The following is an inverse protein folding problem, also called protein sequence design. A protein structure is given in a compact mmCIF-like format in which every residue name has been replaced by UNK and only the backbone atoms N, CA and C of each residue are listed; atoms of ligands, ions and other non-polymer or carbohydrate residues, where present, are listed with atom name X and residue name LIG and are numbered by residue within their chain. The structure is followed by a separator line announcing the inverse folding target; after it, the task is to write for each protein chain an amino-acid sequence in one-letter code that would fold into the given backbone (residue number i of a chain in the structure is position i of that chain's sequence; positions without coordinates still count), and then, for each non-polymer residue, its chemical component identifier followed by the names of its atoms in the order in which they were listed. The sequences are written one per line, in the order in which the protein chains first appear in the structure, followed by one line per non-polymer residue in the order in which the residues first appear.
data_IF_874937465978
#
_entry.id   IF_874937465978
#
_cell.length_a   1.000
_cell.length_b   1.000
_cell.length_c   1.000
_cell.angle_alpha   90.00
_cell.angle_beta   90.00
_cell.angle_gamma   90.00
#
_symmetry.space_group_name_H-M   'P 1'
#
loop_
_entity.id
_entity.type
_entity.pdbx_description
1 polymer ?
#
# COMPACT_ATOMS: atom_id res chain seq x y z
N UNK A 1 62.98 -2.87 30.20
CA UNK A 1 61.40 -1.60 29.99
C UNK A 1 60.71 -2.19 29.24
N UNK A 2 59.50 -3.32 29.37
CA UNK A 2 58.56 -3.72 28.68
C UNK A 2 57.39 -2.76 28.75
N UNK A 3 57.30 -2.36 27.85
CA UNK A 3 55.91 -1.21 26.94
C UNK A 3 54.61 -2.36 26.96
N UNK A 4 53.75 -2.15 27.67
CA UNK A 4 52.42 -3.08 27.60
C UNK A 4 51.54 -1.96 26.73
N UNK A 5 51.21 -2.19 25.67
CA UNK A 5 50.04 -1.64 24.93
C UNK A 5 48.85 -2.20 25.46
N UNK A 6 47.90 -1.12 26.18
CA UNK A 6 46.66 -1.57 26.54
C UNK A 6 45.87 -1.29 25.43
N UNK A 7 45.26 -2.41 24.79
CA UNK A 7 43.99 -2.39 23.62
C UNK A 7 42.75 -2.07 24.65
N UNK A 8 42.28 -0.28 23.78
CA UNK A 8 41.25 -0.18 24.86
C UNK A 8 40.03 -1.03 23.63
N UNK A 9 39.19 -1.65 23.91
CA UNK A 9 38.21 -2.23 23.20
C UNK A 9 36.88 -1.13 23.58
N UNK A 10 36.93 -0.42 22.57
CA UNK A 10 35.56 0.43 22.42
C UNK A 10 34.30 -0.47 22.34
N UNK A 11 33.52 -0.59 23.34
CA UNK A 11 32.20 -1.33 23.33
C UNK A 11 31.78 -0.11 23.02
N UNK A 12 31.16 0.16 21.55
CA UNK A 12 30.34 0.87 20.91
C UNK A 12 28.43 0.55 21.73
N UNK A 13 28.25 0.84 22.87
CA UNK A 13 27.26 0.69 23.44
C UNK A 13 26.04 0.89 21.99
N UNK A 14 25.13 -0.52 21.67
CA UNK A 14 24.32 -0.20 21.03
C UNK A 14 23.10 0.67 21.82
N UNK A 15 22.68 1.57 21.35
CA UNK A 15 21.40 2.58 22.07
C UNK A 15 20.19 2.14 21.94
N UNK A 16 19.46 1.72 22.70
CA UNK A 16 18.11 0.94 22.58
C UNK A 16 17.34 1.30 21.06
N UNK A 17 17.32 0.34 20.71
CA UNK A 17 16.19 0.23 19.55
C UNK A 17 15.16 1.31 20.07
N UNK A 18 14.76 2.17 19.34
CA UNK A 18 13.59 3.17 19.25
C UNK A 18 12.36 2.38 19.10
N UNK A 19 11.24 2.44 19.91
CA UNK A 19 9.82 1.73 20.09
C UNK A 19 8.89 2.67 18.88
N UNK A 20 8.90 2.11 18.41
CA UNK A 20 7.64 2.77 17.21
C UNK A 20 6.52 1.99 16.79
N UNK A 21 5.73 2.48 16.58
CA UNK A 21 4.00 1.62 16.38
C UNK A 21 3.81 2.22 14.70
N UNK A 22 3.34 1.03 13.90
CA UNK A 22 3.42 1.21 12.47
C UNK A 22 2.09 0.41 12.23
N UNK A 23 0.96 1.16 11.48
CA UNK A 23 -0.25 1.03 11.40
C UNK A 23 -0.03 0.36 9.50
N UNK A 24 -1.34 -0.57 9.64
CA UNK A 24 -1.96 -0.82 7.77
C UNK A 24 -2.99 -1.16 8.05
N UNK A 25 -3.98 -1.05 6.83
CA UNK A 25 -5.28 -1.32 6.90
C UNK A 25 -6.18 -2.90 6.35
N UNK A 26 -5.14 -3.47 5.67
CA UNK A 26 -5.18 -4.58 5.08
C UNK A 26 -4.26 -5.66 5.31
N UNK A 27 -5.15 -6.84 5.63
CA UNK A 27 -4.12 -8.23 5.21
C UNK A 27 -4.29 -8.39 3.73
N UNK A 28 -3.33 -8.21 3.05
CA UNK A 28 -3.12 -8.08 1.78
C UNK A 28 -2.13 -8.05 1.42
N UNK A 29 -1.63 -8.77 0.10
CA UNK A 29 -0.10 -8.63 -0.14
C UNK A 29 0.43 -7.11 -0.48
N UNK A 30 -0.01 -6.13 0.04
CA UNK A 30 0.03 -4.60 0.47
C UNK A 30 1.05 -4.95 1.20
N UNK A 31 0.64 -5.52 2.45
CA UNK A 31 1.26 -5.18 3.82
C UNK A 31 2.67 -5.84 3.91
N UNK A 32 2.66 -7.16 2.46
CA UNK A 32 4.31 -7.64 2.80
C UNK A 32 5.72 -6.68 2.83
N UNK A 33 5.64 -6.03 2.61
CA UNK A 33 6.72 -5.08 2.86
C UNK A 33 6.61 -4.67 4.38
N UNK A 34 5.73 -4.41 5.32
CA UNK A 34 5.79 -4.38 6.91
C UNK A 34 5.85 -5.98 7.57
N UNK A 35 5.35 -6.62 6.68
CA UNK A 35 5.19 -8.20 7.26
C UNK A 35 6.59 -8.92 7.58
N UNK A 36 7.58 -8.84 6.33
CA UNK A 36 8.76 -9.21 5.79
C UNK A 36 9.71 -8.52 6.61
N UNK A 37 9.52 -7.64 7.35
CA UNK A 37 10.62 -6.45 7.37
C UNK A 37 10.45 -6.61 9.28
N UNK A 38 9.26 -7.22 9.72
CA UNK A 38 9.29 -6.98 11.41
C UNK A 38 9.75 -8.37 11.23
N UNK A 39 9.37 -9.59 10.55
CA UNK A 39 9.83 -10.95 10.62
C UNK A 39 11.44 -11.41 10.28
N UNK A 40 11.67 -10.32 9.34
CA UNK A 40 12.89 -10.75 8.91
C UNK A 40 14.19 -9.85 10.08
N UNK A 41 13.17 -9.00 10.98
CA UNK A 41 14.53 -8.73 11.86
C UNK A 41 14.91 -7.04 11.02
N UNK A 42 14.52 -6.56 9.64
CA UNK A 42 14.57 -5.69 9.20
C UNK A 42 14.97 -4.06 10.00
N UNK A 43 13.21 -4.17 10.56
CA UNK A 43 13.30 -2.84 11.62
C UNK A 43 14.60 -3.02 12.62
N UNK A 44 14.65 -4.00 13.40
CA UNK A 44 16.02 -4.00 14.68
C UNK A 44 17.35 -3.51 13.70
N UNK A 45 17.54 -3.80 12.74
CA UNK A 45 18.79 -3.86 11.89
C UNK A 45 19.10 -2.15 11.80
N UNK A 46 17.71 -1.77 11.67
CA UNK A 46 17.78 -0.33 11.61
C UNK A 46 17.45 0.55 12.67
N UNK A 47 17.44 -0.16 14.14
CA UNK A 47 17.76 0.28 15.25
C UNK A 47 15.91 0.83 15.60
N UNK A 48 15.06 0.12 15.34
CA UNK A 48 13.55 0.10 15.22
C UNK A 48 13.36 -0.73 15.95
N UNK A 49 12.29 -0.87 17.12
CA UNK A 49 11.84 -1.83 17.53
C UNK A 49 10.06 -1.67 17.27
N UNK A 50 9.68 -2.03 16.06
CA UNK A 50 8.50 -1.77 15.30
C UNK A 50 7.35 -2.55 16.11
N UNK A 51 6.44 -2.21 16.14
CA UNK A 51 5.16 -3.03 16.20
C UNK A 51 4.01 -3.02 15.28
N UNK A 52 3.33 -3.78 14.78
CA UNK A 52 2.69 -3.62 13.72
C UNK A 52 0.94 -3.70 14.32
N UNK A 53 0.49 -2.68 13.73
CA UNK A 53 -1.47 -3.14 14.07
C UNK A 53 -2.12 -2.89 12.95
N UNK A 54 -3.11 -3.63 13.05
CA UNK A 54 -4.08 -3.63 12.23
C UNK A 54 -5.14 -2.87 12.26
N UNK A 55 -5.47 -1.54 11.91
CA UNK A 55 -6.62 -0.58 12.10
C UNK A 55 -7.31 -0.14 10.19
N UNK A 56 -8.21 -0.57 10.54
CA UNK A 56 -8.64 0.30 9.41
C UNK A 56 -8.53 1.95 9.08
N UNK A 57 -8.90 2.22 7.79
CA UNK A 57 -8.78 3.32 7.47
C UNK A 57 -8.72 5.07 8.28
N UNK A 58 -10.06 5.04 8.57
CA UNK A 58 -10.08 5.87 9.58
C UNK A 58 -9.62 5.80 11.06
N UNK A 59 -9.40 5.11 11.39
CA UNK A 59 -8.97 4.26 12.92
C UNK A 59 -7.33 4.65 12.67
N UNK A 60 -7.02 4.07 11.35
CA UNK A 60 -5.36 4.33 11.51
C UNK A 60 -4.98 6.04 11.17
N UNK A 61 -5.69 6.44 10.65
CA UNK A 61 -5.36 8.04 10.09
C UNK A 61 -5.34 8.59 11.83
N UNK A 62 -6.23 8.24 12.61
CA UNK A 62 -6.21 8.83 14.02
C UNK A 62 -5.39 8.43 14.53
N UNK A 63 -4.90 7.46 15.02
CA UNK A 63 -3.68 6.84 15.45
C UNK A 63 -2.13 7.89 14.84
N UNK A 64 -2.11 8.35 13.44
CA UNK A 64 -0.85 8.90 12.95
C UNK A 64 -1.53 10.50 13.76
N UNK A 65 -2.57 10.76 13.68
CA UNK A 65 -2.62 12.44 14.32
C UNK A 65 -2.75 12.56 15.70
N UNK A 66 -2.89 11.33 16.77
CA UNK A 66 -2.85 11.37 18.20
C UNK A 66 -1.39 10.70 18.27
N UNK A 67 -0.62 10.61 17.32
CA UNK A 67 0.98 10.07 17.83
C UNK A 67 1.53 8.97 18.15
N UNK A 68 0.01 8.01 18.42
CA UNK A 68 0.05 6.48 19.13
C UNK A 68 0.82 5.86 17.60
N UNK A 69 0.56 6.02 16.21
CA UNK A 69 1.40 5.57 15.22
C UNK A 69 2.34 6.29 14.95
N UNK A 70 3.17 6.30 14.69
CA UNK A 70 4.64 6.89 13.86
C UNK A 70 4.42 6.96 12.06
N UNK A 71 3.83 5.72 11.90
CA UNK A 71 3.82 5.72 10.41
C UNK A 71 2.51 4.88 10.29
N UNK A 72 1.52 5.32 8.95
CA UNK A 72 0.68 4.21 8.33
C UNK A 72 1.19 3.73 7.02
N UNK A 73 0.45 2.53 6.68
CA UNK A 73 0.50 2.18 4.80
C UNK A 73 -0.50 2.17 4.49
N UNK A 74 -1.05 3.02 4.05
CA UNK A 74 -2.31 3.49 3.69
C UNK A 74 -2.33 4.07 2.09
N UNK A 75 -3.21 3.78 1.46
CA UNK A 75 -3.80 4.04 0.68
C UNK A 75 -3.88 5.71 0.38
N UNK A 76 -3.12 6.11 -1.36
CA UNK A 76 -2.85 7.52 -1.52
C UNK A 76 -4.23 8.12 -1.50
N UNK A 77 -5.81 7.42 -1.99
CA UNK A 77 -6.19 8.42 -1.85
C UNK A 77 -7.45 8.65 -0.06
N UNK A 78 -6.77 7.65 0.73
CA UNK A 78 -7.39 8.16 2.16
C UNK A 78 -6.38 9.41 2.83
N UNK A 79 -4.76 9.21 2.35
CA UNK A 79 -4.53 10.32 2.57
C UNK A 79 -4.53 11.40 2.04
N UNK A 80 -5.10 11.61 0.83
CA UNK A 80 -4.93 12.88 0.48
C UNK A 80 -6.32 13.19 0.80
N UNK A 81 -7.68 12.78 1.10
CA UNK A 81 -8.59 13.10 1.69
C UNK A 81 -8.02 13.73 2.88
N UNK A 82 -7.30 12.89 3.99
CA UNK A 82 -6.99 13.15 5.10
C UNK A 82 -6.31 15.01 5.10
N UNK A 83 -5.19 14.80 4.09
CA UNK A 83 -4.51 16.04 4.11
C UNK A 83 -5.10 17.49 3.74
N UNK A 84 -5.68 16.60 2.82
CA UNK A 84 -6.64 18.18 2.70
C UNK A 84 -7.43 18.65 3.95
N UNK A 85 -8.04 18.21 4.55
CA UNK A 85 -8.42 18.96 5.92
C UNK A 85 -7.41 19.17 6.71
N UNK A 86 -5.81 18.28 6.78
CA UNK A 86 -4.83 19.00 8.04
C UNK A 86 -3.83 19.00 7.50
N UNK A 87 -2.94 20.11 6.92
CA UNK A 87 -1.78 19.66 6.34
C UNK A 87 -0.33 19.57 7.22
N UNK A 88 -0.43 19.21 8.50
CA UNK A 88 0.45 18.30 8.98
C UNK A 88 0.35 16.80 8.88
N UNK A 89 0.37 16.12 7.96
CA UNK A 89 0.51 15.08 7.09
C UNK A 89 2.02 15.28 6.25
N UNK A 90 2.92 14.41 6.45
CA UNK A 90 3.59 13.75 4.98
C UNK A 90 4.11 12.51 4.65
N UNK A 91 3.78 12.31 3.61
CA UNK A 91 3.92 11.24 2.70
C UNK A 91 5.89 10.90 1.98
N UNK A 92 6.28 9.93 2.45
CA UNK A 92 7.71 9.92 2.64
C UNK A 92 8.04 8.47 1.72
N UNK A 93 7.35 8.11 0.97
CA UNK A 93 7.56 6.79 0.46
C UNK A 93 5.97 6.52 -0.51
N UNK A 94 5.92 5.42 -1.04
CA UNK A 94 5.31 4.49 -2.02
C UNK A 94 5.87 2.96 -1.83
N UNK A 95 5.21 2.20 -1.60
CA UNK A 95 5.71 0.74 -1.40
C UNK A 95 4.74 -0.20 -2.30
N UNK A 96 3.66 0.10 -3.27
CA UNK A 96 3.07 -0.15 -3.83
C UNK A 96 2.29 1.45 -5.26
N UNK A 97 2.50 1.07 -5.92
CA UNK A 97 1.49 2.01 -7.44
C UNK A 97 0.27 1.41 -8.01
N UNK A 98 0.72 -0.33 -8.19
CA UNK A 98 -0.64 -0.92 -8.78
C UNK A 98 -0.86 -1.90 -8.07
N UNK A 99 -1.96 -1.84 -7.24
CA UNK A 99 -2.69 -3.11 -6.40
C UNK A 99 -3.56 -4.55 -7.19
N UNK A 100 -3.50 -5.77 -6.88
CA UNK A 100 -4.03 -6.69 -7.39
C UNK A 100 -5.50 -6.55 -6.81
N UNK A 101 -6.34 -6.09 -7.34
CA UNK A 101 -7.92 -5.74 -7.07
C UNK A 101 -8.44 -6.48 -8.29
N UNK A 102 -9.45 -7.24 -8.19
CA UNK A 102 -10.48 -8.46 -9.16
C UNK A 102 -11.63 -7.81 -8.91
N UNK A 103 -12.21 -7.33 -9.99
CA UNK A 103 -13.69 -7.28 -10.54
C UNK A 103 -14.36 -8.84 -10.44
N UNK A 104 -15.29 -8.86 -9.43
CA UNK A 104 -15.76 -10.14 -9.39
C UNK A 104 -17.51 -10.18 -9.53
N UNK A 105 -17.55 -10.99 -10.16
CA UNK A 105 -19.79 -10.72 -10.33
C UNK A 105 -20.19 -12.09 -10.66
N UNK A 106 -21.55 -12.04 -10.34
CA UNK A 106 -22.27 -13.07 -10.31
C UNK A 106 -22.09 -14.14 -11.57
N UNK A 107 -22.29 -15.08 -11.71
CA UNK A 107 -22.42 -16.31 -12.60
C UNK A 107 -22.67 -15.66 -14.46
N UNK A 108 -23.81 -15.17 -14.04
CA UNK A 108 -24.49 -14.71 -15.48
C UNK A 108 -24.21 -13.38 -15.82
N UNK A 109 -23.42 -12.33 -14.88
CA UNK A 109 -22.52 -11.32 -15.81
C UNK A 109 -21.96 -11.99 -15.84
N UNK A 110 -20.96 -12.09 -17.47
CA UNK A 110 -19.91 -12.08 -17.85
C UNK A 110 -19.09 -10.83 -18.76
N UNK A 111 -19.29 -9.90 -18.70
CA UNK A 111 -18.88 -8.55 -19.23
C UNK A 111 -19.18 -7.11 -18.29
N UNK A 112 -18.33 -6.07 -18.35
CA UNK A 112 -18.53 -5.01 -17.42
C UNK A 112 -19.28 -4.01 -17.73
N UNK A 113 -19.99 -4.00 -19.20
CA UNK A 113 -20.66 -3.41 -19.65
C UNK A 113 -22.80 -4.12 -18.76
N UNK A 114 -22.60 -5.14 -19.07
CA UNK A 114 -23.49 -5.63 -18.26
C UNK A 114 -23.47 -5.28 -16.79
N UNK A 115 -23.03 -4.47 -15.89
CA UNK A 115 -22.79 -4.19 -14.73
C UNK A 115 -23.58 -2.54 -15.16
N UNK A 116 -24.63 -2.41 -15.64
CA UNK A 116 -25.39 -1.18 -15.91
C UNK A 116 -26.92 -1.32 -15.20
N UNK A 117 -26.78 -0.79 -13.94
CA UNK A 117 -28.19 -1.00 -13.42
C UNK A 117 -28.14 -2.37 -12.39
N UNK A 118 -26.88 -2.80 -12.13
CA UNK A 118 -26.34 -3.76 -10.98
C UNK A 118 -26.12 -3.07 -9.90
N UNK A 119 -26.02 -3.83 -8.53
CA UNK A 119 -26.08 -3.47 -7.33
C UNK A 119 -24.55 -4.02 -7.25
N UNK A 120 -23.40 -3.07 -6.27
CA UNK A 120 -22.19 -3.68 -6.65
C UNK A 120 -21.72 -3.11 -5.23
N UNK A 121 -21.16 -4.27 -4.15
CA UNK A 121 -20.47 -3.80 -3.27
C UNK A 121 -19.71 -3.03 -2.67
N UNK A 122 -19.40 -1.86 -1.99
CA UNK A 122 -18.56 -1.09 -1.56
C UNK A 122 -18.72 -1.58 0.00
N UNK A 123 -17.41 -0.75 0.84
CA UNK A 123 -17.46 -0.59 2.20
C UNK A 123 -18.14 0.61 2.65
N UNK A 124 -18.11 1.64 1.87
CA UNK A 124 -18.37 2.85 2.11
C UNK A 124 -18.49 3.56 0.84
N UNK A 125 -19.38 4.14 0.22
CA UNK A 125 -18.90 5.71 -0.77
C UNK A 125 -17.73 6.44 -0.41
N UNK A 126 -16.56 6.62 -1.75
CA UNK A 126 -15.56 7.01 -1.92
C UNK A 126 -14.49 6.50 -1.40
N UNK A 127 -14.64 5.06 -0.64
CA UNK A 127 -13.59 4.24 -0.01
C UNK A 127 -12.35 3.48 -1.75
N UNK A 128 -11.38 3.66 -1.34
CA UNK A 128 -10.47 2.96 -2.53
C UNK A 128 -11.32 1.86 -3.43
N UNK A 129 -12.47 1.23 -2.87
CA UNK A 129 -12.53 0.34 -3.55
C UNK A 129 -13.56 0.16 -4.51
N UNK A 130 -14.34 1.30 -3.98
CA UNK A 130 -15.00 2.22 -5.04
C UNK A 130 -14.69 3.36 -5.99
N UNK A 131 -13.72 3.78 -5.83
CA UNK A 131 -12.74 4.86 -6.22
C UNK A 131 -12.00 3.93 -7.52
N UNK A 132 -11.83 2.76 -7.18
CA UNK A 132 -11.13 1.93 -7.95
C UNK A 132 -12.12 1.33 -9.62
N UNK A 133 -13.35 0.96 -8.86
CA UNK A 133 -14.54 0.92 -9.24
C UNK A 133 -15.05 1.56 -10.27
N UNK A 134 -15.01 2.68 -10.00
CA UNK A 134 -15.78 3.78 -10.61
C UNK A 134 -14.36 4.04 -12.27
N UNK A 135 -13.52 4.25 -11.51
CA UNK A 135 -12.29 4.43 -12.51
C UNK A 135 -12.20 3.36 -13.60
N UNK A 136 -12.39 1.79 -13.18
CA UNK A 136 -12.64 0.38 -14.19
C UNK A 136 -13.43 0.92 -15.22
N UNK A 137 -14.64 1.36 -14.54
CA UNK A 137 -16.06 1.06 -15.59
C UNK A 137 -15.78 2.54 -16.37
N UNK A 138 -15.04 3.50 -16.39
CA UNK A 138 -14.94 4.92 -17.48
C UNK A 138 -14.54 3.98 -19.01
N UNK A 139 -13.44 2.82 -18.35
CA UNK A 139 -12.71 2.03 -19.35
C UNK A 139 -13.77 1.71 -20.19
N UNK A 140 -14.82 0.99 -19.68
CA UNK A 140 -15.56 0.76 -20.75
C UNK A 140 -17.24 1.24 -21.21
N UNK A 141 -17.17 2.31 -20.96
CA UNK A 141 -18.02 3.62 -21.31
C UNK A 141 -18.73 4.08 -20.33
N UNK A 142 -19.17 3.36 -18.62
CA UNK A 142 -20.20 3.58 -17.55
C UNK A 142 -19.19 4.69 -16.86
N UNK A 143 -20.25 4.90 -15.86
CA UNK A 143 -20.10 6.04 -14.76
C UNK A 143 -20.59 5.34 -13.32
N UNK A 144 -20.16 6.27 -12.23
CA UNK A 144 -20.79 5.81 -11.06
C UNK A 144 -22.17 6.15 -10.65
N UNK A 145 -23.32 6.47 -11.94
CA UNK A 145 -24.28 7.08 -11.99
C UNK A 145 -25.23 5.53 -12.89
N UNK A 146 -24.37 5.14 -13.58
CA UNK A 146 -24.85 3.63 -13.82
C UNK A 146 -25.05 2.65 -12.86
N UNK A 147 -24.79 2.50 -11.30
CA UNK A 147 -24.23 1.41 -10.81
C UNK A 147 -25.12 1.48 -9.80
N UNK A 148 -26.08 0.62 -9.04
CA UNK A 148 -26.35 0.95 -7.74
C UNK A 148 -25.29 0.15 -6.54
N UNK A 149 -25.19 1.24 -5.79
CA UNK A 149 -23.70 0.88 -4.80
C UNK A 149 -24.81 0.60 -3.49
N UNK A 150 -24.30 -0.34 -3.19
CA UNK A 150 -24.69 -0.86 -1.93
C UNK A 150 -23.48 -1.33 -0.85
N UNK A 151 -23.47 -0.06 -0.01
CA UNK A 151 -22.78 0.12 1.76
C UNK A 151 -22.79 -0.89 1.92
N UNK A 152 -21.88 -1.71 2.59
CA UNK A 152 -22.06 -3.12 3.43
C UNK A 152 -20.80 -3.10 4.77
N UNK A 153 -20.35 -1.85 4.56
CA UNK A 153 -19.64 -1.53 5.70
C UNK A 153 -18.49 -2.50 6.00
N UNK A 154 -18.34 -3.51 5.37
CA UNK A 154 -17.03 -4.75 5.82
C UNK A 154 -15.50 -4.64 4.89
N UNK A 155 -14.94 -5.31 5.08
CA UNK A 155 -13.83 -5.74 4.58
C UNK A 155 -13.50 -6.46 3.10
N UNK A 156 -12.48 -6.73 2.51
CA UNK A 156 -13.27 -7.83 0.81
C UNK A 156 -13.43 -8.88 1.47
N UNK A 157 -13.50 -9.40 2.92
CA UNK A 157 -14.07 -11.16 2.97
C UNK A 157 -15.39 -10.73 2.90
N UNK A 158 -16.07 -9.59 3.99
CA UNK A 158 -17.72 -9.11 3.88
C UNK A 158 -18.25 -8.92 2.79
N UNK A 159 -17.22 -8.03 1.66
CA UNK A 159 -17.96 -7.87 0.38
C UNK A 159 -17.86 -9.06 -0.41
N UNK A 160 -17.00 -10.09 -0.33
CA UNK A 160 -17.18 -11.47 -1.23
C UNK A 160 -18.24 -12.42 -0.65
N UNK A 161 -18.77 -12.27 1.24
CA UNK A 161 -19.86 -12.99 1.62
C UNK A 161 -20.92 -12.32 1.11
N UNK A 162 -21.31 -10.94 0.75
CA UNK A 162 -22.00 -10.32 0.22
C UNK A 162 -22.59 -10.72 -1.17
N UNK A 163 -21.74 -11.20 -2.33
CA UNK A 163 -21.91 -11.15 -3.66
C UNK A 163 -22.34 -13.01 -2.90
N UNK A 164 -21.36 -14.20 -2.56
CA UNK A 164 -21.90 -14.81 -2.93
C UNK A 164 -23.30 -15.31 -2.11
N UNK A 165 -23.66 -14.76 -1.11
CA UNK A 165 -25.06 -14.35 -0.49
C UNK A 165 -26.02 -14.45 -1.63
N UNK A 166 -25.74 -13.72 -2.96
CA UNK A 166 -26.78 -13.14 -3.91
C UNK A 166 -27.07 -11.20 -3.43
N UNK A 167 -26.93 -10.87 -2.14
CA UNK A 167 -27.48 -9.90 -1.98
C UNK A 167 -26.91 -8.52 -3.00
N UNK A 168 -25.46 -8.67 -3.83
CA UNK A 168 -25.07 -7.65 -4.44
C UNK A 168 -24.58 -8.52 -5.65
N UNK A 169 -24.45 -8.11 -6.87
CA UNK A 169 -23.99 -8.37 -8.32
C UNK A 169 -23.15 -8.40 -8.68
N UNK A 170 -22.03 -7.94 -7.82
CA UNK A 170 -20.78 -7.68 -7.84
C UNK A 170 -19.83 -7.11 -6.89
N UNK A 171 -18.68 -6.66 -7.08
CA UNK A 171 -17.90 -5.84 -5.99
C UNK A 171 -16.10 -6.05 -6.68
N UNK A 172 -15.46 -5.32 -6.42
CA UNK A 172 -14.21 -4.87 -6.26
C UNK A 172 -13.29 -5.47 -4.86
N UNK A 173 -12.38 -6.40 -5.10
CA UNK A 173 -11.92 -7.61 -3.90
C UNK A 173 -10.31 -7.62 -4.69
N UNK A 174 -9.31 -8.07 -3.18
CA UNK A 174 -8.19 -8.03 -3.15
C UNK A 174 -8.47 -9.70 -2.79
N UNK A 175 -7.48 -11.10 -3.34
CA UNK A 175 -6.88 -11.98 -3.21
C UNK A 175 -6.50 -11.77 -1.27
N UNK A 176 -6.38 -13.03 -0.84
CA UNK A 176 -7.54 -14.52 -1.39
C UNK A 176 -9.02 -14.68 -1.21
N UNK A 177 -9.68 -13.11 -0.90
CA UNK A 177 -11.03 -13.02 -0.51
C UNK A 177 -12.04 -13.78 -1.88
N UNK A 178 -11.65 -13.38 -3.70
CA UNK A 178 -12.43 -13.93 -4.31
C UNK A 178 -11.95 -15.13 -5.00
N UNK A 179 -11.27 -16.22 -4.23
CA UNK A 179 -10.51 -17.43 -4.71
C UNK A 179 -11.53 -18.44 -4.57
N UNK A 180 -12.30 -18.23 -3.66
CA UNK A 180 -13.31 -18.80 -3.48
C UNK A 180 -15.18 -18.99 -4.13
N UNK A 181 -14.68 -17.58 -4.61
CA UNK A 181 -15.57 -17.25 -5.48
C UNK A 181 -15.41 -18.20 -6.90
N UNK A 182 -13.97 -17.51 -7.77
CA UNK A 182 -13.95 -17.99 -8.93
C UNK A 182 -13.88 -19.64 -8.84
N UNK A 183 -13.73 -20.64 -7.80
CA UNK A 183 -13.68 -22.12 -7.52
C UNK A 183 -15.29 -21.90 -7.72
N UNK A 184 -16.19 -21.61 -6.92
CA UNK A 184 -17.59 -21.65 -6.90
C UNK A 184 -18.15 -20.77 -8.83
N UNK A 185 -17.83 -20.98 -9.36
CA UNK A 185 -17.87 -20.36 -10.81
C UNK A 185 -18.47 -18.56 -10.73
N UNK A 186 -17.93 -17.60 -10.01
CA UNK A 186 -18.06 -16.86 -10.24
C UNK A 186 -16.90 -15.85 -10.96
N UNK A 187 -17.35 -14.72 -12.10
CA UNK A 187 -16.66 -14.31 -13.38
C UNK A 187 -15.74 -13.06 -12.21
N UNK A 188 -14.21 -13.51 -13.02
CA UNK A 188 -13.49 -12.06 -12.17
C UNK A 188 -13.47 -11.43 -14.15
N UNK A 189 -13.90 -10.41 -14.19
CA UNK A 189 -14.34 -9.36 -15.15
C UNK A 189 -12.92 -8.70 -15.43
N UNK A 190 -12.48 -8.24 -14.53
CA UNK A 190 -10.97 -7.47 -15.01
C UNK A 190 -10.38 -7.28 -13.52
N UNK A 191 -9.07 -7.46 -13.50
CA UNK A 191 -7.71 -6.97 -12.25
C UNK A 191 -7.64 -5.59 -12.91
N UNK A 192 -7.80 -5.14 -11.56
CA UNK A 192 -7.17 -3.18 -11.51
C UNK A 192 -5.65 -2.92 -12.01
N UNK A 193 -4.70 -3.88 -12.08
CA UNK A 193 -3.16 -3.96 -12.29
C UNK A 193 -2.87 -4.18 -13.78
N UNK A 194 -4.29 -4.49 -14.67
CA UNK A 194 -3.86 -4.85 -16.30
C UNK A 194 -4.54 -3.08 -16.44
N UNK A 195 -5.07 -2.34 -15.82
CA UNK A 195 -4.95 -0.65 -16.32
C UNK A 195 -3.97 0.05 -16.01
N UNK A 196 -3.23 0.75 -16.79
CA UNK A 196 -1.84 2.12 -16.89
C UNK A 196 -2.83 3.17 -16.28
N UNK A 197 -3.79 3.44 -16.50
CA UNK A 197 -4.99 4.74 -16.17
C UNK A 197 -5.16 4.80 -14.53
N UNK A 198 -5.09 3.55 -13.64
CA UNK A 198 -5.67 3.33 -12.55
C UNK A 198 -4.42 2.97 -11.64
N UNK A 199 -4.29 3.74 -10.83
CA UNK A 199 -3.33 3.67 -9.59
C UNK A 199 -4.30 3.24 -8.38
N UNK A 200 -3.23 2.57 -7.65
CA UNK A 200 -3.75 1.97 -6.17
C UNK A 200 -2.54 1.97 -5.44
N UNK A 201 -2.09 2.81 -5.58
CA UNK A 201 -0.98 3.53 -4.37
C UNK A 201 -0.73 3.24 -3.04
N UNK A 202 -0.09 1.98 -2.25
CA UNK A 202 0.24 1.92 -0.75
C UNK A 202 1.23 3.17 -0.13
N UNK A 203 1.12 4.25 0.62
CA UNK A 203 2.13 5.27 0.83
C UNK A 203 2.20 5.37 2.15
N UNK A 204 4.01 5.37 2.37
CA UNK A 204 4.37 5.56 3.79
C UNK A 204 3.80 7.17 4.91
N UNK A 205 2.74 7.39 5.20
CA UNK A 205 1.79 8.63 5.75
C UNK A 205 2.64 8.64 7.30
N UNK A 206 2.98 9.68 7.76
CA UNK A 206 3.57 10.05 9.08
C UNK A 206 2.64 11.79 9.28
N UNK A 207 3.22 12.09 10.50
CA UNK A 207 3.23 13.60 10.65
C UNK A 207 4.62 14.23 10.35
N UNK A 208 4.62 15.39 9.91
CA UNK A 208 5.86 15.96 9.98
C UNK A 208 6.31 16.38 11.49
N UNK A 209 5.33 16.26 12.59
CA UNK A 209 6.26 16.66 14.03
C UNK A 209 6.72 15.46 14.30
N UNK A 210 6.47 14.20 13.65
CA UNK A 210 7.19 12.67 13.95
C UNK A 210 8.50 13.30 13.39
N UNK A 211 8.56 13.57 12.50
CA UNK A 211 9.76 13.70 11.14
C UNK A 211 10.46 14.41 11.58
N UNK A 212 10.14 15.78 12.12
CA UNK A 212 11.34 16.47 12.53
C UNK A 212 11.30 16.21 14.32
N UNK A 213 10.89 15.41 15.04
CA UNK A 213 11.18 14.45 16.33
C UNK A 213 12.42 13.69 15.82
N UNK A 214 12.40 12.94 14.80
CA UNK A 214 13.31 11.96 14.85
C UNK A 214 13.57 12.41 12.99
N UNK A 215 14.50 12.59 12.14
CA UNK A 215 15.07 13.15 11.04
C UNK A 215 15.26 11.88 10.20
N UNK A 216 15.88 11.00 10.71
CA UNK A 216 16.35 9.77 10.33
C UNK A 216 14.62 8.76 9.86
N UNK A 217 14.13 8.35 10.95
CA UNK A 217 13.04 8.01 11.02
C UNK A 217 12.49 7.08 9.11
N UNK A 218 12.49 8.22 8.08
CA UNK A 218 12.27 7.68 6.97
C UNK A 218 12.94 7.01 6.63
N UNK A 219 14.23 7.59 6.33
CA UNK A 219 15.49 6.56 5.55
C UNK A 219 15.35 4.91 6.59
N UNK A 220 15.13 5.25 7.69
CA UNK A 220 15.32 4.00 8.35
C UNK A 220 14.40 3.45 7.79
N UNK A 221 13.00 3.61 7.72
CA UNK A 221 11.82 2.82 7.35
C UNK A 221 11.95 2.26 5.68
N UNK A 222 12.49 3.17 4.67
CA UNK A 222 12.36 2.68 3.88
C UNK A 222 14.23 2.16 2.99
N UNK A 223 14.49 2.07 4.15
CA UNK A 223 15.93 0.68 3.88
C UNK A 223 15.14 -0.59 4.37
N UNK A 224 14.46 -0.82 5.84
CA UNK A 224 14.52 -1.33 6.25
C UNK A 224 13.17 -2.17 5.61
N UNK A 225 11.92 -1.33 4.65
CA UNK A 225 11.14 -1.98 4.08
C UNK A 225 11.42 -2.47 1.96
N UNK A 226 12.96 -1.60 1.72
CA UNK A 226 13.69 -2.33 0.87
C UNK A 226 14.19 -3.73 0.86
N UNK A 227 14.94 -3.54 1.79
CA UNK A 227 15.56 -5.17 2.03
C UNK A 227 14.25 -6.23 2.12
N UNK A 228 12.98 -5.69 3.03
CA UNK A 228 12.01 -6.64 2.60
C UNK A 228 11.28 -6.95 1.83
N UNK A 229 11.40 -6.21 0.58
CA UNK A 229 11.07 -6.40 -0.60
C UNK A 229 11.97 -6.99 -1.54
N UNK A 230 13.14 -6.70 -0.95
CA UNK A 230 14.35 -7.03 -2.33
C UNK A 230 14.03 -8.98 -1.38
N UNK A 231 13.65 -9.34 0.05
CA UNK A 231 13.60 -10.90 0.09
C UNK A 231 12.02 -11.07 0.10
N UNK A 232 11.28 -10.45 -0.24
CA UNK A 232 9.85 -10.79 -1.00
C UNK A 232 10.07 -11.57 -2.46
N UNK A 233 11.33 -10.74 -2.98
CA UNK A 233 11.17 -11.54 -4.74
C UNK A 233 12.41 -12.73 -4.59
N UNK A 234 12.99 -12.67 -3.33
CA UNK A 234 14.09 -13.63 -3.40
C UNK A 234 13.79 -15.31 -2.48
N UNK A 235 12.92 -14.76 -2.07
CA UNK A 235 12.70 -16.06 -0.92
C UNK A 235 10.91 -16.33 -0.54
N UNK A 236 10.36 -17.04 -1.59
CA UNK A 236 9.00 -16.93 -1.68
C UNK A 236 8.62 -18.04 -0.18
N UNK A 237 9.38 -18.79 0.26
CA UNK A 237 8.85 -19.68 1.27
C UNK A 237 9.07 -18.46 2.57
N UNK A 238 9.60 -17.59 2.63
CA UNK A 238 9.42 -16.83 3.65
C UNK A 238 8.70 -15.82 3.32
N UNK A 239 8.36 -15.39 2.54
CA UNK A 239 7.23 -13.98 2.42
C UNK A 239 5.74 -14.61 2.80
N UNK A 240 5.70 -15.91 2.28
CA UNK A 240 4.54 -16.91 2.57
C UNK A 240 4.12 -16.46 3.64
N UNK A 241 5.61 -17.42 4.67
CA UNK A 241 5.74 -17.70 6.53
C UNK A 241 5.32 -16.74 7.02
N UNK A 242 6.05 -15.08 6.44
CA UNK A 242 5.50 -14.02 6.88
C UNK A 242 4.21 -13.19 7.38
N UNK A 243 3.38 -13.53 6.07
CA UNK A 243 2.27 -13.42 5.82
C UNK A 243 1.62 -14.00 7.03
N UNK A 244 1.77 -15.02 6.58
CA UNK A 244 0.89 -16.00 7.99
C UNK A 244 0.70 -15.82 9.60
N UNK A 245 1.80 -15.46 9.72
CA UNK A 245 2.10 -14.60 11.15
C UNK A 245 0.41 -14.00 11.23
N UNK A 246 0.62 -13.13 10.41
CA UNK A 246 -0.48 -11.96 10.37
C UNK A 246 -1.76 -12.09 9.62
N UNK A 247 -2.12 -13.13 9.06
CA UNK A 247 -3.58 -13.63 8.16
C UNK A 247 -2.88 -14.97 8.16
N UNK A 248 -3.16 -15.96 8.86
CA UNK A 248 -3.86 -17.26 8.58
C UNK A 248 -4.44 -18.23 7.83
N UNK A 249 -4.17 -17.91 6.59
CA UNK A 249 -4.57 -18.35 5.66
C UNK A 249 -3.99 -19.59 5.17
N UNK A 250 -4.62 -20.19 3.72
CA UNK A 250 -3.54 -21.51 3.69
C UNK A 250 -2.75 -21.32 2.69
N UNK A 251 -1.76 -21.77 2.69
CA UNK A 251 -0.22 -22.04 2.46
C UNK A 251 -0.50 -21.66 0.79
N UNK A 252 -1.74 -22.66 0.03
CA UNK A 252 -1.67 -22.81 -0.95
C UNK A 252 -2.53 -21.14 -1.42
N UNK A 253 -3.11 -20.38 -0.71
CA UNK A 253 -3.78 -18.98 -1.16
C UNK A 253 -2.94 -18.22 -1.00
N UNK A 254 -2.39 -18.06 -0.15
CA UNK A 254 -0.82 -17.15 0.45
C UNK A 254 0.27 -16.99 -0.99
N UNK A 255 0.46 -18.53 -1.14
CA UNK A 255 1.03 -18.92 -2.63
C UNK A 255 0.85 -18.34 -3.82
N UNK A 256 -0.50 -18.15 -4.44
CA UNK A 256 -1.30 -17.70 -5.38
C UNK A 256 -1.22 -16.29 -5.36
N UNK A 257 -1.56 -15.61 -3.99
CA UNK A 257 -1.38 -14.37 -3.80
C UNK A 257 0.19 -13.60 -4.39
N UNK A 258 1.32 -14.33 -3.30
CA UNK A 258 2.31 -14.15 -3.92
C UNK A 258 2.91 -14.23 -5.78
N UNK A 259 2.56 -15.32 -5.81
CA UNK A 259 2.83 -15.61 -7.54
C UNK A 259 2.44 -14.46 -8.33
N UNK A 260 1.27 -13.81 -7.96
CA UNK A 260 0.57 -12.53 -8.55
C UNK A 260 1.07 -11.35 -8.58
N UNK A 261 1.72 -11.04 -7.00
CA UNK A 261 2.14 -10.12 -6.76
C UNK A 261 3.86 -10.09 -7.23
N UNK A 262 4.80 -11.04 -7.55
CA UNK A 262 5.72 -11.46 -7.92
C UNK A 262 6.18 -11.28 -9.50
N UNK A 263 4.65 -11.98 -9.94
CA UNK A 263 5.00 -11.81 -11.87
C UNK A 263 4.37 -10.61 -12.20
N UNK A 264 3.59 -9.78 -11.32
CA UNK A 264 3.66 -8.69 -11.59
C UNK A 264 4.48 -6.96 -11.28
N UNK A 265 5.19 -8.16 -10.77
CA UNK A 265 6.40 -6.90 -9.96
C UNK A 265 5.91 -5.87 -9.30
N UNK A 266 4.65 -6.22 -8.53
CA UNK A 266 3.81 -5.32 -8.24
C UNK A 266 4.66 -3.98 -6.98
N UNK A 267 5.68 -5.49 -6.10
CA UNK A 267 6.15 -4.10 -5.04
C UNK A 267 7.30 -3.09 -5.15
N UNK A 268 7.63 -2.12 -4.90
CA UNK A 268 8.08 -1.33 -5.37
C UNK A 268 9.52 -1.17 -4.74
N UNK A 269 10.64 -1.34 -5.65
CA UNK A 269 11.99 -1.64 -4.85
C UNK A 269 12.46 -0.11 -5.15
N UNK A 270 12.04 0.76 -5.72
CA UNK A 270 12.70 2.49 -5.69
C UNK A 270 11.23 2.73 -5.29
N UNK A 271 10.79 3.28 -4.05
CA UNK A 271 9.74 4.00 -3.67
C UNK A 271 9.27 5.15 -3.77
N UNK A 272 9.24 5.85 -4.95
CA UNK A 272 9.04 7.26 -5.01
C UNK A 272 7.06 7.59 -5.24
N UNK A 273 6.55 8.78 -4.89
CA UNK A 273 5.45 8.83 -5.10
C UNK A 273 5.70 9.46 -6.52
N UNK A 274 4.21 8.82 -6.84
CA UNK A 274 3.98 9.31 -8.69
C UNK A 274 3.25 10.21 -9.10
N UNK A 275 3.94 11.32 -9.79
CA UNK A 275 2.84 12.30 -10.28
C UNK A 275 1.48 11.63 -10.74
N UNK A 276 1.53 10.88 -11.56
CA UNK A 276 0.38 10.20 -12.26
C UNK A 276 -0.70 9.71 -10.91
N UNK A 277 0.08 9.24 -9.59
CA UNK A 277 -0.62 8.69 -8.86
C UNK A 277 -1.32 9.44 -8.38
N UNK A 278 -1.32 10.76 -7.87
CA UNK A 278 -1.94 12.34 -7.10
C UNK A 278 -2.75 12.39 -7.93
N UNK A 279 -2.64 12.71 -9.74
CA UNK A 279 -3.28 13.26 -10.37
C UNK A 279 -4.82 11.72 -10.30
N UNK A 280 -4.36 10.63 -10.13
CA UNK A 280 -5.22 9.52 -10.50
C UNK A 280 -6.15 9.66 -9.63
N UNK A 281 -5.56 9.77 -8.55
CA UNK A 281 -6.65 9.95 -7.06
C UNK A 281 -7.84 11.15 -7.14
N UNK A 282 -7.10 12.47 -7.58
CA UNK A 282 -7.98 13.52 -8.31
C UNK A 282 -9.34 13.41 -8.95
N UNK A 283 -8.90 12.53 -9.96
CA UNK A 283 -9.86 12.53 -11.64
C UNK A 283 -10.93 11.61 -10.98
N UNK A 284 -10.37 10.51 -10.54
CA UNK A 284 -11.14 8.94 -9.57
C UNK A 284 -12.69 9.82 -8.63
N UNK A 285 -12.00 10.89 -8.05
CA UNK A 285 -12.95 11.83 -6.72
C UNK A 285 -14.35 11.91 -7.11
N UNK A 286 -15.23 11.40 -6.71
CA UNK A 286 -16.70 11.16 -7.54
C UNK A 286 -17.56 12.47 -6.70
N UNK A 287 -17.22 12.70 -5.53
CA UNK A 287 -17.81 13.38 -4.48
C UNK A 287 -17.33 14.89 -4.34
N UNK A 288 -18.56 15.66 -5.25
CA UNK A 288 -18.20 17.08 -5.33
C UNK A 288 -17.50 18.00 -4.31
N UNK A 289 -17.64 17.69 -2.84
CA UNK A 289 -17.54 18.17 -2.00
C UNK A 289 -15.92 18.03 -1.28
N UNK A 290 -15.88 16.58 -1.65
CA UNK A 290 -14.63 15.98 -1.20
C UNK A 290 -13.42 16.24 -2.63
N UNK A 291 -13.73 16.19 -3.75
CA UNK A 291 -13.20 16.74 -5.11
C UNK A 291 -12.80 18.10 -5.03
N UNK A 292 -13.67 18.91 -4.19
CA UNK A 292 -13.12 20.52 -4.54
C UNK A 292 -11.97 20.49 -3.47
N UNK A 293 -11.81 20.23 -1.94
CA UNK A 293 -11.34 19.79 -1.31
C UNK A 293 -9.80 19.66 -1.39
N UNK A 294 -9.91 18.16 -2.05
CA UNK A 294 -8.74 17.92 -2.37
C UNK A 294 -8.05 18.52 -3.67
N UNK A 295 -8.75 19.06 -4.39
CA UNK A 295 -8.60 20.58 -5.46
C UNK A 295 -7.78 21.77 -4.78
N UNK A 296 -8.20 21.95 -3.73
CA UNK A 296 -7.90 23.43 -3.18
C UNK A 296 -6.82 22.73 -2.49
N UNK A 297 -6.06 21.52 -2.09
CA UNK A 297 -5.04 21.27 -1.64
C UNK A 297 -3.30 21.27 -2.02
N UNK A 298 -2.26 21.81 -1.14
CA UNK A 298 -1.22 22.09 -1.21
C UNK A 298 -0.70 20.54 -1.38
N UNK A 299 -0.43 19.55 -2.43
CA UNK A 299 0.11 18.69 -2.51
C UNK A 299 1.85 18.47 -1.92
N UNK A 300 2.46 19.69 -2.93
CA UNK A 300 4.00 19.85 -2.65
C UNK A 300 3.81 19.82 -1.36
N UNK A 301 3.23 20.09 -0.68
CA UNK A 301 3.43 20.14 1.25
C UNK A 301 3.63 18.59 1.86
N UNK A 302 2.52 17.81 1.13
CA UNK A 302 2.57 16.47 1.37
C UNK A 302 3.64 15.70 0.69
N UNK A 303 4.03 15.39 -0.15
CA UNK A 303 4.68 14.72 -0.71
C UNK A 303 6.36 15.01 -0.46
N UNK A 304 7.16 13.99 0.37
CA UNK A 304 8.04 14.17 0.49
C UNK A 304 9.05 12.86 -0.30
N UNK A 305 10.10 13.15 -1.28
CA UNK A 305 10.55 12.05 -2.10
C UNK A 305 12.51 12.29 -1.56
N UNK A 306 12.32 13.25 -0.96
CA UNK A 306 14.30 13.69 -0.61
C UNK A 306 14.55 12.66 -0.43
N UNK A 307 14.06 11.63 0.78
CA UNK A 307 15.05 10.67 1.58
C UNK A 307 15.42 9.65 0.12
N UNK A 308 14.23 9.33 -0.68
CA UNK A 308 14.30 8.42 -2.19
C UNK A 308 15.39 8.80 -2.85
N UNK A 309 15.29 10.10 -3.36
CA UNK A 309 16.38 10.79 -3.99
C UNK A 309 17.29 10.83 -3.43
N UNK A 310 17.93 11.00 -2.45
CA UNK A 310 19.36 10.91 -1.51
C UNK A 310 19.84 9.73 -1.63
N UNK A 311 18.54 8.17 -1.34
CA UNK A 311 19.61 6.93 -1.34
C UNK A 311 19.40 6.64 -2.53
N UNK A 312 18.59 7.13 -3.63
CA UNK A 312 19.25 6.40 -5.40
C UNK A 312 20.67 7.56 -5.29
N UNK A 313 21.00 8.80 -5.26
CA UNK A 313 22.33 9.38 -5.63
C UNK A 313 23.49 8.78 -4.74
N UNK A 314 23.00 8.25 -3.65
CA UNK A 314 23.96 6.96 -2.88
C UNK A 314 24.50 6.30 -3.24
N UNK A 315 23.72 5.48 -4.47
CA UNK A 315 23.69 3.96 -4.75
C UNK A 315 22.81 3.02 -4.02
N UNK A 316 22.58 3.73 -2.69
CA UNK A 316 21.85 2.66 -2.24
C UNK A 316 20.92 1.22 -2.73
N UNK A 317 20.01 1.80 -3.68
CA UNK A 317 19.10 0.78 -4.60
C UNK A 317 19.67 -0.09 -5.75
N UNK A 318 21.27 0.30 -5.83
CA UNK A 318 22.05 0.02 -7.32
C UNK A 318 22.84 -0.98 -5.89
N UNK A 319 23.13 -1.01 -4.57
CA UNK A 319 23.91 -1.93 -4.14
C UNK A 319 22.71 -3.14 -3.46
N UNK A 320 21.63 -2.50 -3.24
CA UNK A 320 21.19 -4.09 -2.63
C UNK A 320 20.34 -4.47 -3.71
N UNK A 321 19.93 -4.30 -4.55
CA UNK A 321 19.37 -4.88 -6.12
C UNK A 321 19.94 -5.33 -7.07
N UNK A 322 20.99 -5.03 -7.61
CA UNK A 322 22.34 -4.97 -8.44
C UNK A 322 22.14 -3.89 -9.29
N UNK A 323 22.73 -4.38 -10.40
CA UNK A 323 23.03 -2.84 -11.28
C UNK A 323 21.92 -2.65 -12.05
N UNK A 324 21.15 -3.65 -11.97
CA UNK A 324 19.72 -4.11 -13.35
C UNK A 324 18.68 -2.55 -12.89
N UNK A 325 18.77 -2.18 -11.26
CA UNK A 325 17.84 -1.35 -10.71
C UNK A 325 17.78 0.25 -11.53
N UNK A 326 19.24 0.82 -11.99
CA UNK A 326 19.52 1.84 -12.65
C UNK A 326 18.35 2.33 -13.75
N UNK A 327 17.84 1.91 -14.58
CA UNK A 327 16.47 1.74 -15.33
C UNK A 327 15.56 2.57 -14.50
N UNK A 328 14.83 2.10 -13.78
CA UNK A 328 13.97 2.02 -12.90
C UNK A 328 14.17 2.92 -12.35
N UNK A 329 15.24 3.48 -11.74
CA UNK A 329 15.65 4.32 -10.72
C UNK A 329 15.24 5.65 -11.36
N UNK A 330 16.25 5.58 -12.84
CA UNK A 330 15.94 6.69 -13.65
C UNK A 330 14.72 7.65 -14.10
N UNK A 331 13.68 6.16 -14.53
CA UNK A 331 12.02 6.50 -15.03
C UNK A 331 11.61 6.79 -13.27
N UNK A 332 11.47 6.13 -12.48
CA UNK A 332 10.71 6.68 -11.72
C UNK A 332 11.41 8.26 -10.86
N UNK A 333 12.47 8.34 -10.79
CA UNK A 333 13.35 9.57 -10.51
C UNK A 333 12.47 10.95 -11.37
N UNK A 334 12.20 10.63 -12.70
CA UNK A 334 11.30 11.45 -13.41
C UNK A 334 10.02 11.61 -13.20
N UNK A 335 9.32 10.69 -12.99
CA UNK A 335 8.02 10.42 -12.85
C UNK A 335 7.49 11.04 -11.35
N UNK A 336 8.56 11.09 -10.27
CA UNK A 336 8.26 11.41 -9.12
C UNK A 336 7.12 13.05 -9.01
N UNK A 337 6.22 12.74 -7.95
CA UNK A 337 5.60 13.94 -7.47
C UNK A 337 6.99 14.94 -6.93
N UNK A 338 6.57 16.67 -7.44
CA UNK A 338 7.78 17.39 -7.01
C UNK A 338 7.17 18.45 -6.51
#
# INVERSE_FOLDING_TARGET
MRRACALALFLAALAPAQKITLNYPTRSGASWPLFIAKEGGYYQKYGLDATLVFAGHPSGIAMVVSGEAQMASYSLESVMQAAARDPNFIVVGSSLNKAYFALMTRKDIGSVKQLKGKRLAVSFLGDPPYNYTVALLRNFGLTSRDIQWVPVGADANGRAAALAGGRVDGTLLTPPSYFRLEESGFNRLANVADYDNIFASTTYLMRKTTVAANPKLPEQLIKAHAEAIKRFYEDKNFAVKAYQVYDPQSTGDIERVYDGYAKGNLLERVPFVLAAALKSVLDQQTDPQIAAAMKAADYRKLVDNSTVDRLMKEGYFEALFGPGIKAEEQRKSKLAYR
#
